data_IF_447932615583
#
_entry.id   IF_447932615583
#
_cell.length_a   1.000
_cell.length_b   1.000
_cell.length_c   1.000
_cell.angle_alpha   90.00
_cell.angle_beta   90.00
_cell.angle_gamma   90.00
#
_symmetry.space_group_name_H-M   'P 1'
#
loop_
_entity.id
_entity.type
_entity.pdbx_description
1 polymer ?
#
# COMPACT_ATOMS: atom_id res chain seq x y z
N UNK A 1 -7.16 27.45 13.20
CA UNK A 1 -7.57 26.67 12.48
C UNK A 1 -8.59 25.75 10.98
N UNK A 2 -10.18 26.05 11.28
CA UNK A 2 -11.17 26.22 9.97
C UNK A 2 -10.06 27.19 8.71
N UNK A 3 -10.17 28.68 8.99
CA UNK A 3 -9.28 29.72 8.08
C UNK A 3 -7.84 29.19 7.15
N UNK A 4 -7.12 28.88 8.37
CA UNK A 4 -5.78 28.24 8.34
C UNK A 4 -6.11 26.60 6.75
N UNK A 5 -7.07 26.04 7.07
CA UNK A 5 -7.30 25.12 6.65
C UNK A 5 -7.83 25.37 5.19
N UNK A 6 -8.66 26.39 5.32
CA UNK A 6 -9.16 27.33 3.88
C UNK A 6 -8.00 27.93 2.74
N UNK A 7 -6.97 28.77 4.02
CA UNK A 7 -6.48 29.06 3.01
C UNK A 7 -5.19 28.11 2.40
N UNK A 8 -4.27 26.93 3.14
CA UNK A 8 -3.92 26.25 2.89
C UNK A 8 -4.73 25.22 1.53
N UNK A 9 -5.89 24.83 1.64
CA UNK A 9 -6.74 24.06 0.93
C UNK A 9 -6.94 25.28 -0.70
N UNK A 10 -7.27 26.39 -0.24
CA UNK A 10 -7.39 27.20 -1.36
C UNK A 10 -6.10 27.75 -2.19
N UNK A 11 -4.92 27.46 -1.37
CA UNK A 11 -3.57 28.43 -1.75
C UNK A 11 -3.18 27.68 -3.30
N UNK A 12 -3.27 26.84 -3.24
CA UNK A 12 -2.82 25.87 -4.87
C UNK A 12 -3.48 24.53 -4.88
N UNK A 13 -4.23 24.20 -6.12
CA UNK A 13 -4.77 22.65 -6.36
C UNK A 13 -3.81 21.88 -6.21
N UNK A 14 -2.73 21.79 -6.31
CA UNK A 14 -1.56 21.00 -6.38
C UNK A 14 -1.10 20.67 -5.11
N UNK A 15 -1.19 21.45 -3.81
CA UNK A 15 -0.90 21.69 -2.45
C UNK A 15 -2.12 20.57 -2.00
N UNK A 16 -3.32 21.03 -2.63
CA UNK A 16 -4.69 20.19 -1.96
C UNK A 16 -4.66 18.89 -2.31
N UNK A 17 -4.29 18.81 -3.50
CA UNK A 17 -4.14 17.28 -3.76
C UNK A 17 -3.25 16.46 -3.41
N UNK A 18 -2.25 17.27 -3.12
CA UNK A 18 -1.33 16.21 -2.35
C UNK A 18 -1.55 15.76 -0.75
N UNK A 19 -2.06 17.40 -0.60
CA UNK A 19 -2.57 16.63 1.29
C UNK A 19 -3.81 15.60 0.96
N UNK A 20 -4.94 15.83 0.65
CA UNK A 20 -6.32 14.91 0.05
C UNK A 20 -5.39 13.64 -0.07
N UNK A 21 -4.01 13.49 -1.27
CA UNK A 21 -3.63 12.42 -1.09
C UNK A 21 -3.29 11.34 -0.06
N UNK A 22 -2.61 12.11 0.60
CA UNK A 22 -1.75 12.09 1.80
C UNK A 22 -2.83 11.84 3.05
N UNK A 23 -3.77 12.13 3.27
CA UNK A 23 -4.40 12.49 3.80
C UNK A 23 -5.67 10.97 3.81
N UNK A 24 -5.86 10.57 2.71
CA UNK A 24 -6.80 9.55 2.04
C UNK A 24 -5.98 8.18 2.56
N UNK A 25 -4.33 7.76 1.99
CA UNK A 25 -3.49 6.99 2.71
C UNK A 25 -3.65 6.56 4.05
N UNK A 26 -3.19 7.86 4.76
CA UNK A 26 -3.52 7.92 6.47
C UNK A 26 -4.27 7.50 7.21
N UNK A 27 -5.65 7.43 6.55
CA UNK A 27 -6.81 7.68 6.84
C UNK A 27 -7.37 6.12 6.72
N UNK A 28 -7.03 5.50 5.25
CA UNK A 28 -7.18 4.01 5.01
C UNK A 28 -6.38 2.83 5.52
N UNK A 29 -5.09 3.04 5.71
CA UNK A 29 -4.10 2.85 6.17
C UNK A 29 -4.24 2.17 7.74
N UNK A 30 -4.35 3.59 8.39
CA UNK A 30 -4.41 3.75 9.39
C UNK A 30 -5.71 3.42 10.41
N UNK A 31 -7.05 3.53 9.63
CA UNK A 31 -8.19 3.12 10.26
C UNK A 31 -7.82 1.23 10.25
N UNK A 32 -7.43 0.94 9.21
CA UNK A 32 -7.23 -0.71 8.72
C UNK A 32 -6.22 -1.15 10.00
N UNK A 33 -5.20 -0.48 10.22
CA UNK A 33 -4.23 -1.09 11.36
C UNK A 33 -5.27 -0.98 12.63
N UNK A 34 -5.75 0.12 13.12
CA UNK A 34 -6.73 0.37 14.76
C UNK A 34 -7.19 -0.32 14.79
N UNK A 35 -8.69 -0.86 13.77
CA UNK A 35 -8.98 -2.37 14.45
C UNK A 35 -8.51 -3.16 13.86
N UNK A 36 -7.44 -3.58 13.51
CA UNK A 36 -7.05 -4.72 13.43
C UNK A 36 -6.21 -4.92 14.70
N UNK A 37 -5.76 -3.76 15.22
CA UNK A 37 -4.86 -3.58 16.28
C UNK A 37 -5.60 -4.20 17.73
N UNK A 38 -6.72 -3.41 17.88
CA UNK A 38 -7.72 -3.72 18.54
C UNK A 38 -8.49 -5.01 19.12
N UNK A 39 -8.60 -5.63 17.76
CA UNK A 39 -9.05 -7.19 17.69
C UNK A 39 -7.98 -8.63 17.68
N UNK A 40 -6.76 -8.45 17.47
CA UNK A 40 -6.13 -9.19 17.54
C UNK A 40 -4.39 -9.19 18.05
N UNK A 41 -4.80 -7.33 18.82
CA UNK A 41 -3.78 -7.01 19.45
C UNK A 41 -2.73 -6.09 18.59
N UNK A 42 -1.78 -5.31 18.95
CA UNK A 42 -0.84 -4.46 18.19
C UNK A 42 -0.02 -4.77 17.38
N UNK A 43 0.73 -6.05 18.09
CA UNK A 43 1.92 -6.57 17.19
C UNK A 43 0.84 -7.18 15.78
N UNK A 44 0.37 -8.72 16.28
CA UNK A 44 -0.10 -9.21 15.09
C UNK A 44 -1.15 -8.43 14.36
N UNK A 45 -1.92 -7.12 14.81
CA UNK A 45 -2.45 -6.68 13.69
C UNK A 45 -1.55 -5.48 12.97
N UNK A 46 -0.28 -5.27 13.03
CA UNK A 46 0.34 -4.59 12.71
C UNK A 46 0.90 -5.14 10.91
N UNK A 47 0.97 -6.96 11.30
CA UNK A 47 1.69 -7.52 10.32
C UNK A 47 0.54 -7.55 9.11
N UNK A 48 -0.53 -8.36 9.77
CA UNK A 48 -1.98 -8.53 8.83
C UNK A 48 -1.98 -7.14 8.16
N UNK A 49 -1.73 -6.20 8.56
CA UNK A 49 -2.76 -4.92 7.80
C UNK A 49 -1.29 -4.45 6.87
N UNK A 50 -0.13 -4.97 7.64
CA UNK A 50 1.06 -4.43 6.41
C UNK A 50 0.92 -5.26 5.10
N UNK A 51 0.66 -7.33 5.64
CA UNK A 51 0.72 -7.96 4.66
C UNK A 51 -0.46 -7.90 3.28
N UNK A 52 -1.45 -7.14 4.08
CA UNK A 52 -2.88 -6.59 3.09
C UNK A 52 -2.72 -5.51 2.31
N UNK A 53 -1.95 -4.19 3.06
CA UNK A 53 -1.52 -3.48 1.85
C UNK A 53 -0.24 -3.68 0.62
N UNK A 54 0.51 -4.34 1.22
CA UNK A 54 1.80 -5.14 -0.07
C UNK A 54 0.58 -6.13 -1.27
N UNK A 55 -0.08 -6.51 -0.58
CA UNK A 55 -0.89 -7.62 -1.31
C UNK A 55 -1.27 -7.13 -2.16
N UNK A 56 -2.30 -5.73 -1.26
CA UNK A 56 -3.11 -4.77 -2.75
C UNK A 56 -2.09 -4.33 -3.44
N UNK A 57 -1.20 -3.79 -3.19
CA UNK A 57 -0.09 -3.42 -4.24
C UNK A 57 0.25 -4.29 -4.95
N UNK A 58 0.56 -5.30 -4.89
CA UNK A 58 0.94 -6.61 -5.81
C UNK A 58 -0.47 -6.86 -6.52
N UNK A 59 -1.90 -6.99 -6.50
CA UNK A 59 -2.86 -7.27 -7.24
C UNK A 59 -3.12 -5.92 -7.87
N UNK A 60 -2.76 -4.92 -7.93
CA UNK A 60 -2.74 -3.60 -8.60
C UNK A 60 -1.55 -3.18 -9.63
N UNK A 61 -0.59 -3.75 -9.04
CA UNK A 61 0.97 -3.66 -10.33
C UNK A 61 0.50 -5.18 -11.32
N UNK A 62 0.16 -5.96 -10.95
CA UNK A 62 -0.72 -7.19 -11.65
C UNK A 62 -1.47 -6.58 -12.93
N UNK A 63 -2.64 -5.59 -12.09
CA UNK A 63 -3.94 -5.01 -13.33
C UNK A 63 -3.33 -3.99 -14.07
N UNK A 64 -2.20 -3.29 -13.68
CA UNK A 64 -1.49 -2.90 -14.26
C UNK A 64 -1.08 -2.92 -15.46
N UNK A 65 0.27 -3.88 -14.89
CA UNK A 65 0.91 -4.91 -16.07
C UNK A 65 -0.14 -5.60 -17.27
N UNK A 66 -1.33 -6.31 -16.59
CA UNK A 66 -2.58 -6.79 -17.63
C UNK A 66 -3.09 -5.61 -18.52
N UNK A 67 -3.66 -5.00 -17.90
CA UNK A 67 -4.78 -3.82 -17.83
C UNK A 67 -4.67 -2.44 -17.80
N UNK A 68 -3.14 -1.81 -17.67
CA UNK A 68 -2.94 -0.42 -17.81
C UNK A 68 -3.60 -0.15 -18.96
N UNK A 69 -3.89 1.09 -19.37
CA UNK A 69 -4.67 1.55 -20.32
C UNK A 69 -3.87 1.65 -21.29
N UNK A 70 -3.84 1.63 -22.35
CA UNK A 70 -3.06 2.34 -23.56
C UNK A 70 -3.23 3.84 -23.21
N UNK A 71 -2.00 4.08 -23.01
CA UNK A 71 -2.46 5.84 -23.01
C UNK A 71 -3.15 6.35 -24.47
N UNK A 72 -3.37 7.28 -24.06
CA UNK A 72 -3.23 8.25 -25.48
C UNK A 72 -2.56 7.42 -26.75
N UNK A 73 -3.20 7.19 -27.28
CA UNK A 73 -2.43 5.73 -28.51
C UNK A 73 -1.04 5.77 -28.92
N UNK A 74 0.33 4.97 -28.73
CA UNK A 74 1.58 5.22 -28.75
C UNK A 74 1.57 6.08 -29.93
N UNK A 75 0.81 6.37 -31.16
CA UNK A 75 1.15 6.82 -31.90
C UNK A 75 0.89 8.38 -31.58
N UNK A 76 0.84 8.88 -30.16
CA UNK A 76 0.49 10.67 -30.18
C UNK A 76 1.65 11.11 -29.51
N UNK A 77 2.46 10.09 -29.20
CA UNK A 77 3.91 10.27 -27.96
C UNK A 77 4.86 9.75 -28.60
N UNK A 78 6.05 10.43 -29.54
CA UNK A 78 7.08 10.00 -30.18
C UNK A 78 8.06 9.56 -29.65
N UNK A 79 8.45 8.39 -29.30
CA UNK A 79 9.78 7.49 -28.60
C UNK A 79 8.89 6.88 -27.12
N UNK A 80 8.12 6.45 -27.31
CA UNK A 80 7.99 5.72 -25.91
C UNK A 80 7.28 4.38 -26.43
N UNK A 81 8.36 3.21 -26.00
CA UNK A 81 7.87 1.86 -25.97
C UNK A 81 6.67 1.21 -25.36
N UNK A 82 6.04 0.60 -25.38
CA UNK A 82 4.41 -0.13 -25.16
C UNK A 82 5.71 -0.80 -23.64
N UNK A 83 6.73 -1.17 -23.91
CA UNK A 83 7.74 -1.89 -22.77
C UNK A 83 7.90 -0.48 -21.32
N UNK A 84 8.15 0.67 -21.84
CA UNK A 84 9.30 1.78 -21.19
C UNK A 84 8.23 2.15 -20.09
N UNK A 85 6.71 2.30 -20.77
CA UNK A 85 5.43 2.29 -20.20
C UNK A 85 5.12 1.63 -19.06
N UNK A 86 5.34 0.20 -18.47
CA UNK A 86 5.60 -0.85 -18.06
C UNK A 86 6.47 -0.70 -16.91
N UNK A 87 7.92 -0.21 -16.94
CA UNK A 87 8.63 -0.08 -15.96
C UNK A 87 8.21 0.02 -14.77
N UNK A 88 7.74 1.15 -14.32
CA UNK A 88 6.98 1.78 -13.21
C UNK A 88 6.29 0.49 -12.35
N UNK A 89 4.95 -0.35 -13.43
CA UNK A 89 4.36 -0.87 -12.41
C UNK A 89 5.26 -2.21 -12.21
N UNK A 90 6.20 -2.40 -12.83
CA UNK A 90 7.19 -3.83 -12.89
C UNK A 90 8.02 -3.42 -11.68
N UNK A 91 8.24 -2.44 -11.14
CA UNK A 91 9.10 -2.17 -10.33
C UNK A 91 8.22 -2.13 -9.01
N UNK A 92 7.60 -1.42 -8.73
CA UNK A 92 6.17 -1.28 -7.78
C UNK A 92 5.78 -3.21 -7.27
N UNK A 93 5.18 -3.83 -8.73
CA UNK A 93 5.48 -4.93 -8.31
C UNK A 93 6.54 -5.90 -7.67
N UNK A 94 7.19 -6.02 -7.71
CA UNK A 94 8.54 -6.39 -7.55
C UNK A 94 8.80 -5.82 -6.11
N UNK A 95 8.75 -4.30 -5.76
CA UNK A 95 9.31 -3.90 -4.59
C UNK A 95 7.81 -4.59 -3.45
N UNK A 96 6.37 -4.33 -3.85
CA UNK A 96 5.37 -4.89 -3.08
C UNK A 96 5.29 -6.21 -2.73
N UNK A 97 5.90 -6.77 -3.74
CA UNK A 97 5.98 -8.43 -3.97
C UNK A 97 7.04 -8.85 -2.78
N UNK A 98 8.07 -8.25 -2.34
CA UNK A 98 9.50 -8.78 -1.75
C UNK A 98 8.52 -8.20 -0.44
N UNK A 99 8.08 -6.80 -0.17
CA UNK A 99 7.41 -6.20 1.23
C UNK A 99 6.18 -7.38 1.81
N UNK A 100 5.36 -7.97 0.55
CA UNK A 100 4.53 -9.18 1.14
C UNK A 100 4.78 -9.94 1.48
N UNK A 101 6.12 -10.69 1.29
CA UNK A 101 6.50 -12.24 1.43
C UNK A 101 7.36 -11.70 2.77
N UNK A 102 7.53 -10.75 3.15
CA UNK A 102 8.26 -10.25 4.15
C UNK A 102 7.60 -10.30 5.32
N UNK A 103 6.22 -10.05 4.98
CA UNK A 103 5.21 -9.91 6.03
C UNK A 103 4.71 -11.02 6.43
N UNK A 104 4.43 -12.00 4.86
CA UNK A 104 3.90 -13.08 5.21
C UNK A 104 4.83 -14.20 6.06
N UNK A 105 6.12 -14.32 5.57
CA UNK A 105 6.90 -14.59 6.89
C UNK A 105 6.89 -14.10 8.21
N UNK A 106 7.22 -13.01 8.30
CA UNK A 106 7.03 -12.57 9.60
C UNK A 106 5.60 -12.97 10.28
N UNK A 107 4.70 -13.26 9.38
CA UNK A 107 3.19 -13.84 10.23
C UNK A 107 3.83 -15.27 11.07
N UNK A 108 4.13 -15.77 9.51
CA UNK A 108 4.27 -17.45 10.16
C UNK A 108 5.00 -17.32 11.18
N UNK A 109 6.32 -16.72 11.03
CA UNK A 109 7.27 -16.75 12.40
C UNK A 109 6.69 -16.51 13.78
N UNK A 110 5.62 -15.27 13.57
CA UNK A 110 4.98 -14.49 14.78
C UNK A 110 4.08 -15.78 15.32
N UNK A 111 3.30 -16.02 14.21
CA UNK A 111 2.47 -17.79 15.11
C UNK A 111 3.15 -18.81 15.81
N UNK A 112 4.27 -19.09 14.74
CA UNK A 112 5.11 -20.60 15.89
C UNK A 112 5.78 -19.94 16.94
N UNK A 113 6.10 -18.34 17.51
CA UNK A 113 6.85 -17.80 18.61
C UNK A 113 5.48 -17.78 19.59
N UNK A 114 4.24 -17.88 19.20
CA UNK A 114 3.18 -17.84 20.25
C UNK A 114 2.59 -19.47 20.43
N UNK A 115 2.64 -20.50 19.59
CA UNK A 115 2.18 -21.88 19.56
C UNK A 115 3.32 -22.19 20.94
N UNK A 116 4.58 -22.20 20.58
CA UNK A 116 5.93 -22.35 21.74
C UNK A 116 5.40 -21.67 22.89
N UNK A 117 4.78 -21.16 23.22
CA UNK A 117 4.16 -20.14 24.71
C UNK A 117 3.71 -21.15 25.17
N UNK A 118 2.28 -20.94 24.36
CA UNK A 118 1.70 -22.16 24.57
C UNK A 118 2.03 -23.54 25.35
N UNK A 119 2.73 -23.86 24.69
CA UNK A 119 3.25 -25.30 24.76
C UNK A 119 3.86 -25.27 26.34
N UNK A 120 4.66 -24.15 26.72
CA UNK A 120 5.56 -24.39 27.53
C UNK A 120 4.56 -23.46 29.01
N UNK A 121 3.24 -22.79 29.10
CA UNK A 121 2.60 -22.55 29.99
C UNK A 121 1.45 -23.90 30.20
N UNK A 122 1.56 -24.94 29.84
CA UNK A 122 0.89 -25.86 29.76
C UNK A 122 1.83 -27.52 30.57
#
# INVERSE_FOLDING_TARGET
MREIMRSLLSSNLLVTGILMFIGSIITFAGSTFLLNATNVGKRLGFLITGAAIFGWGVINSIFFILYAPRGPAPANIDGLNAFEIRIIPLTFLVGSGILFVMFLLALNRFEQEQLEKEDQDN
#
